data_IF_113411045091
#
_entry.id   IF_113411045091
#
_cell.length_a   1.000
_cell.length_b   1.000
_cell.length_c   1.000
_cell.angle_alpha   90.00
_cell.angle_beta   90.00
_cell.angle_gamma   90.00
#
_symmetry.space_group_name_H-M   'P 1'
#
loop_
_entity.id
_entity.type
_entity.pdbx_description
1 polymer ?
#
# COMPACT_ATOMS: atom_id res chain seq x y z
N UNK A 1 2.62 -17.99 11.39
CA UNK A 1 2.15 -18.34 10.61
C UNK A 1 1.74 -16.67 9.78
N UNK A 2 2.48 -16.47 8.87
CA UNK A 2 2.46 -15.59 8.26
C UNK A 2 2.91 -13.96 9.09
N UNK A 3 2.33 -13.72 10.47
CA UNK A 3 3.03 -12.65 10.72
C UNK A 3 4.42 -12.78 11.11
N UNK A 4 5.33 -11.61 10.97
CA UNK A 4 6.56 -11.27 11.25
C UNK A 4 7.18 -10.00 11.94
N UNK A 5 7.66 -9.77 13.08
CA UNK A 5 8.16 -8.57 13.39
C UNK A 5 9.42 -8.52 12.56
N UNK A 6 9.48 -6.66 11.87
CA UNK A 6 10.18 -6.68 10.89
C UNK A 6 11.73 -6.13 11.96
N UNK A 7 11.57 -5.85 13.18
CA UNK A 7 12.70 -5.51 14.05
C UNK A 7 13.19 -6.84 14.64
N UNK A 8 12.75 -8.37 14.30
CA UNK A 8 13.77 -8.99 14.49
C UNK A 8 14.86 -9.71 13.71
N UNK A 9 16.11 -10.73 14.50
CA UNK A 9 17.12 -10.92 13.34
C UNK A 9 16.22 -12.21 12.49
N UNK A 10 16.45 -12.44 11.42
CA UNK A 10 15.80 -13.22 10.46
C UNK A 10 14.08 -13.23 9.82
N UNK A 11 13.57 -12.26 10.18
CA UNK A 11 12.27 -11.36 9.61
C UNK A 11 11.85 -11.87 8.35
N UNK A 12 13.06 -11.29 7.27
CA UNK A 12 13.18 -11.43 5.73
C UNK A 12 13.24 -12.90 5.35
N UNK A 13 13.58 -14.00 6.15
CA UNK A 13 13.63 -15.33 5.43
C UNK A 13 12.51 -15.72 5.95
N UNK A 14 11.81 -15.44 6.95
CA UNK A 14 10.52 -16.15 7.90
C UNK A 14 9.33 -15.80 6.35
N UNK A 15 9.20 -14.00 6.58
CA UNK A 15 8.54 -13.22 5.86
C UNK A 15 8.14 -14.69 4.36
N UNK A 16 9.80 -14.32 3.38
CA UNK A 16 9.47 -14.69 2.20
C UNK A 16 9.34 -15.96 2.20
N UNK A 17 9.26 -16.89 2.75
CA UNK A 17 9.14 -18.34 2.98
C UNK A 17 7.30 -18.69 3.03
N UNK A 18 7.07 -17.28 4.23
CA UNK A 18 5.47 -17.41 4.17
C UNK A 18 4.48 -16.98 3.52
N UNK A 19 5.22 -15.91 2.57
CA UNK A 19 4.59 -15.34 1.12
C UNK A 19 4.76 -16.44 -0.30
N UNK A 20 5.96 -17.08 -0.02
CA UNK A 20 5.66 -18.14 -1.41
C UNK A 20 4.84 -19.51 -0.90
N UNK A 21 5.10 -19.75 0.06
CA UNK A 21 4.11 -21.16 0.63
C UNK A 21 2.63 -20.35 0.84
N UNK A 22 2.69 -19.34 1.24
CA UNK A 22 0.59 -18.99 1.43
C UNK A 22 0.44 -17.94 0.33
N UNK A 23 0.75 -16.89 -0.52
CA UNK A 23 0.48 -16.00 -1.35
C UNK A 23 0.62 -14.98 -0.20
N UNK A 24 0.52 -15.28 1.14
CA UNK A 24 0.75 -13.39 1.76
C UNK A 24 1.78 -13.82 3.57
N UNK A 25 2.10 -12.43 3.34
CA UNK A 25 2.93 -12.23 4.72
C UNK A 25 2.61 -10.81 5.31
N UNK A 26 2.49 -10.48 6.38
CA UNK A 26 2.51 -9.45 7.52
C UNK A 26 3.43 -9.26 8.11
N UNK A 27 3.87 -8.10 8.20
CA UNK A 27 5.44 -7.33 8.65
C UNK A 27 4.89 -6.70 9.64
N UNK A 28 5.13 -7.02 10.94
CA UNK A 28 4.47 -5.33 12.33
C UNK A 28 6.11 -4.70 12.13
N UNK A 29 5.81 -3.52 12.33
CA UNK A 29 6.93 -2.86 12.86
C UNK A 29 7.66 -2.21 11.50
N UNK A 30 7.06 -2.82 10.28
CA UNK A 30 7.32 -2.37 9.31
C UNK A 30 8.03 -0.66 8.79
N UNK A 31 7.21 0.21 9.40
CA UNK A 31 6.94 1.70 9.26
C UNK A 31 7.58 2.48 10.78
N UNK A 32 8.64 3.09 10.87
CA UNK A 32 8.27 3.56 12.15
C UNK A 32 7.91 4.80 12.27
N UNK A 33 7.64 5.43 13.65
CA UNK A 33 6.28 6.39 13.94
C UNK A 33 6.60 7.78 12.44
N UNK A 34 8.06 8.08 12.57
CA UNK A 34 8.45 9.33 11.36
C UNK A 34 7.45 9.22 10.00
N UNK A 35 7.69 7.83 9.83
CA UNK A 35 7.37 7.16 8.36
C UNK A 35 5.64 7.09 8.19
N UNK A 36 5.19 6.64 9.31
CA UNK A 36 3.63 6.36 9.56
C UNK A 36 2.88 8.15 9.29
N UNK A 37 3.86 9.26 10.54
CA UNK A 37 3.23 10.71 10.49
C UNK A 37 3.46 11.03 9.11
N UNK A 38 4.27 10.84 8.34
CA UNK A 38 4.66 11.43 7.19
C UNK A 38 3.63 10.79 6.16
N UNK A 39 3.21 10.26 5.97
CA UNK A 39 2.37 9.17 5.03
C UNK A 39 0.83 9.51 5.45
N UNK A 40 0.36 9.30 6.66
CA UNK A 40 -0.72 10.04 7.03
C UNK A 40 -1.37 10.96 6.59
N UNK A 41 -0.47 11.88 6.62
CA UNK A 41 -0.22 13.85 6.38
C UNK A 41 -0.29 14.05 4.84
N UNK A 42 0.41 13.13 3.82
CA UNK A 42 0.28 13.10 2.56
C UNK A 42 -1.03 12.19 1.83
N UNK A 43 -1.31 11.31 2.76
CA UNK A 43 -2.31 10.48 2.17
C UNK A 43 -4.18 11.19 2.90
N UNK A 44 -4.04 12.04 3.53
CA UNK A 44 -4.95 12.90 4.15
C UNK A 44 -5.47 14.27 3.20
N UNK A 45 -3.93 14.56 3.02
CA UNK A 45 -4.17 15.87 1.97
C UNK A 45 -4.25 15.34 0.59
N UNK A 46 -3.67 14.55 0.39
CA UNK A 46 -4.50 13.68 -0.78
C UNK A 46 -5.78 13.64 -1.03
N UNK A 47 -6.45 12.65 -0.36
CA UNK A 47 -7.93 12.92 -0.10
C UNK A 47 -8.37 13.96 -0.28
N UNK A 48 -7.91 14.74 0.32
CA UNK A 48 -9.02 15.82 0.44
C UNK A 48 -8.84 16.64 -0.98
N UNK A 49 -8.00 16.89 -1.55
CA UNK A 49 -7.73 17.45 -2.67
C UNK A 49 -8.84 16.63 -3.78
N UNK A 50 -8.57 15.08 -3.70
CA UNK A 50 -9.39 14.49 -4.44
C UNK A 50 -11.12 14.52 -4.07
N UNK A 51 -11.37 14.55 -3.20
CA UNK A 51 -12.73 14.75 -2.65
C UNK A 51 -13.63 16.44 -2.36
N UNK A 52 -12.63 17.29 -2.81
CA UNK A 52 -12.88 18.66 -3.19
C UNK A 52 -13.35 18.54 -5.01
N UNK A 53 -12.64 17.47 -5.79
CA UNK A 53 -13.27 17.81 -7.02
C UNK A 53 -14.14 16.81 -7.15
N UNK A 54 -14.88 15.81 -6.12
CA UNK A 54 -16.05 14.70 -6.24
C UNK A 54 -17.09 15.52 -5.05
N UNK A 55 -17.64 16.18 -4.77
CA UNK A 55 -18.32 16.83 -3.83
C UNK A 55 -19.77 15.77 -3.44
N UNK A 56 -20.27 14.92 -4.53
CA UNK A 56 -21.41 13.61 -4.49
C UNK A 56 -20.83 12.75 -3.85
N UNK A 57 -20.01 12.37 -3.96
CA UNK A 57 -18.86 11.26 -3.37
C UNK A 57 -19.13 10.07 -4.38
N UNK A 58 -19.21 10.36 -5.70
CA UNK A 58 -19.29 9.33 -6.60
C UNK A 58 -17.84 8.29 -6.53
N UNK A 59 -17.21 8.95 -5.95
CA UNK A 59 -16.09 8.01 -6.65
C UNK A 59 -15.11 7.24 -7.67
N UNK A 60 -14.14 6.84 -7.49
CA UNK A 60 -13.42 6.19 -8.73
C UNK A 60 -13.00 4.68 -9.05
N UNK A 61 -13.85 3.99 -7.84
CA UNK A 61 -13.91 2.79 -6.90
C UNK A 61 -15.52 2.69 -7.07
N UNK A 62 -16.23 3.18 -7.49
CA UNK A 62 -17.65 3.55 -6.79
C UNK A 62 -17.69 4.17 -5.61
N UNK A 63 -19.15 3.99 -5.22
CA UNK A 63 -19.89 5.69 -4.31
C UNK A 63 -18.75 5.65 -3.04
N UNK A 64 -18.19 6.19 -2.78
CA UNK A 64 -17.79 6.97 -1.21
C UNK A 64 -16.25 5.92 -1.55
N UNK A 65 -16.05 5.42 -2.20
CA UNK A 65 -14.79 4.48 -2.66
C UNK A 65 -13.52 4.87 -3.51
N UNK A 66 -12.36 5.14 -3.23
CA UNK A 66 -11.21 6.25 -4.62
C UNK A 66 -10.46 5.61 -4.40
N UNK A 67 -9.46 5.55 -5.31
CA UNK A 67 -8.27 5.09 -5.75
C UNK A 67 -7.05 6.26 -5.95
N UNK A 68 -6.48 6.58 -5.42
CA UNK A 68 -5.24 7.39 -5.43
C UNK A 68 -4.67 7.05 -6.90
N UNK A 69 -3.99 6.13 -7.36
CA UNK A 69 -3.77 5.64 -8.76
C UNK A 69 -4.88 5.76 -9.70
N UNK A 70 -6.22 6.07 -9.27
CA UNK A 70 -7.44 5.53 -10.30
C UNK A 70 -7.41 7.32 -10.65
N UNK A 71 -7.06 8.37 -9.87
CA UNK A 71 -6.77 9.50 -10.14
C UNK A 71 -5.96 10.30 -10.09
N UNK A 72 -4.91 9.64 -10.60
CA UNK A 72 -3.54 9.91 -11.09
C UNK A 72 -2.95 9.57 -12.43
N UNK A 73 -3.02 10.51 -12.97
CA UNK A 73 -2.89 10.07 -15.20
C UNK A 73 -1.44 8.97 -15.12
N UNK A 74 -0.58 9.01 -14.37
CA UNK A 74 0.29 7.86 -14.56
C UNK A 74 -0.03 6.51 -13.80
N UNK A 75 -1.15 6.63 -12.94
CA UNK A 75 -1.60 5.58 -12.27
C UNK A 75 -1.09 5.38 -11.11
N UNK A 76 0.27 6.61 -10.83
CA UNK A 76 0.78 6.13 -9.89
C UNK A 76 0.97 7.45 -8.56
N UNK A 77 1.91 7.49 -7.24
CA UNK A 77 1.86 8.80 -6.32
C UNK A 77 3.01 8.66 -5.48
N UNK A 78 4.02 7.93 -6.64
CA UNK A 78 5.57 8.36 -6.20
C UNK A 78 6.41 9.20 -6.35
N UNK A 79 5.87 10.59 -7.03
CA UNK A 79 6.19 11.65 -7.69
C UNK A 79 5.96 12.41 -5.96
N UNK A 80 5.18 12.10 -4.93
CA UNK A 80 5.13 12.17 -3.63
C UNK A 80 6.34 11.58 -2.78
N UNK A 81 6.87 12.26 -1.88
CA UNK A 81 7.84 11.15 -1.36
C UNK A 81 7.70 10.19 -0.61
N UNK A 82 6.26 10.86 0.32
CA UNK A 82 5.51 9.61 1.45
C UNK A 82 5.41 8.53 0.50
N UNK A 83 5.20 8.37 -1.03
CA UNK A 83 5.01 7.07 -1.42
C UNK A 83 6.41 6.10 -2.04
N UNK A 84 7.23 7.21 -2.37
CA UNK A 84 8.40 6.91 -2.82
C UNK A 84 8.99 6.12 -1.53
N UNK A 85 9.37 6.90 -0.29
CA UNK A 85 9.57 5.90 0.76
C UNK A 85 9.04 4.51 1.32
N UNK A 86 8.03 4.19 1.24
CA UNK A 86 7.20 3.20 0.84
C UNK A 86 8.02 2.15 -0.14
N UNK A 87 8.08 2.44 -1.26
CA UNK A 87 8.91 1.89 -1.78
C UNK A 87 10.11 1.27 -1.62
N UNK A 88 11.00 2.42 -1.25
CA UNK A 88 12.38 2.18 -0.73
C UNK A 88 12.69 1.32 0.60
N UNK A 89 11.51 1.16 1.32
CA UNK A 89 11.39 0.35 2.47
C UNK A 89 12.22 -0.55 2.94
N UNK A 90 13.34 -0.56 3.86
CA UNK A 90 13.98 -1.59 3.67
C UNK A 90 13.41 -3.03 3.81
N UNK A 91 13.10 -3.20 5.06
CA UNK A 91 12.25 -3.91 5.71
C UNK A 91 11.37 -4.81 4.47
N UNK A 92 10.61 -4.27 3.71
CA UNK A 92 9.60 -4.61 2.18
C UNK A 92 10.75 -4.88 1.11
N UNK A 93 12.07 -4.59 1.13
CA UNK A 93 13.12 -4.66 -0.04
C UNK A 93 14.06 -5.99 0.68
N UNK A 94 14.34 -6.29 1.51
CA UNK A 94 14.94 -7.31 2.82
C UNK A 94 14.10 -8.81 2.07
N UNK A 95 12.74 -8.57 2.34
CA UNK A 95 11.49 -9.55 2.10
C UNK A 95 11.75 -10.36 0.59
N UNK A 96 11.12 -9.06 -0.37
CA UNK A 96 11.25 -9.24 -1.89
C UNK A 96 12.83 -9.61 -2.31
N UNK A 97 14.01 -9.35 -2.08
CA UNK A 97 14.77 -9.54 -2.77
C UNK A 97 15.12 -11.20 -2.02
N UNK A 98 14.91 -12.17 -1.08
CA UNK A 98 14.73 -13.22 -0.96
C UNK A 98 13.78 -13.79 -1.55
N UNK A 99 12.24 -13.42 -1.69
CA UNK A 99 11.28 -13.96 -2.57
C UNK A 99 11.67 -14.41 -3.43
N UNK A 100 12.11 -13.34 -4.23
CA UNK A 100 12.68 -13.01 -5.97
C UNK A 100 13.55 -12.88 -6.08
N UNK A 101 14.78 -13.50 -5.54
CA UNK A 101 16.55 -12.87 -6.30
C UNK A 101 16.60 -11.84 -7.03
N UNK A 102 16.21 -10.53 -6.31
CA UNK A 102 16.29 -9.39 -6.71
C UNK A 102 15.49 -9.46 -8.16
N UNK A 103 14.99 -10.09 -9.07
CA UNK A 103 13.99 -10.61 -10.03
C UNK A 103 12.68 -9.79 -10.00
N UNK A 104 12.70 -8.32 -9.70
CA UNK A 104 11.32 -7.66 -9.46
C UNK A 104 11.42 -6.28 -9.48
N UNK A 105 10.04 -6.02 -10.28
CA UNK A 105 10.01 -4.49 -10.38
C UNK A 105 8.54 -4.00 -9.79
N UNK A 106 8.71 -2.34 -9.43
CA UNK A 106 7.64 -2.00 -8.85
C UNK A 106 6.84 -1.35 -9.87
N UNK A 107 5.70 -2.12 -10.42
CA UNK A 107 4.94 -1.54 -11.63
C UNK A 107 3.45 -1.04 -10.82
N UNK A 108 3.49 -0.55 -9.76
CA UNK A 108 2.02 0.04 -9.15
C UNK A 108 2.66 0.71 -7.84
N UNK A 109 1.51 2.24 -7.84
CA UNK A 109 2.31 2.78 -6.87
C UNK A 109 1.23 4.02 -5.76
N UNK A 110 0.67 3.08 -6.01
CA UNK A 110 -1.01 4.34 -5.92
C UNK A 110 -1.74 3.72 -4.17
N UNK A 111 -2.42 3.47 -3.98
CA UNK A 111 -3.28 3.31 -2.92
C UNK A 111 -4.73 3.61 -2.37
N UNK A 112 -5.90 3.52 -1.91
CA UNK A 112 -7.05 3.17 -1.45
C UNK A 112 -7.57 3.84 -0.33
N UNK A 113 -8.40 4.43 -0.39
CA UNK A 113 -9.37 5.39 0.73
C UNK A 113 -11.03 5.00 0.91
N UNK A 114 -11.22 4.50 1.92
CA UNK A 114 -13.13 4.80 1.92
C UNK A 114 -13.43 5.36 2.69
N UNK A 115 -14.28 5.97 2.51
CA UNK A 115 -15.46 6.63 3.67
C UNK A 115 -16.36 5.64 4.31
N UNK A 116 -16.60 6.44 5.56
CA UNK A 116 -17.71 6.24 5.98
C UNK A 116 -18.98 5.77 5.42
N UNK A 117 -19.71 5.18 5.14
CA UNK A 117 -21.27 5.02 4.84
C UNK A 117 -21.72 4.29 3.60
N UNK A 118 -20.44 3.74 3.08
CA UNK A 118 -20.67 3.11 1.70
C UNK A 118 -21.27 1.75 2.05
N UNK A 119 -22.15 1.70 1.24
CA UNK A 119 -23.04 0.37 1.41
C UNK A 119 -22.96 -0.48 -0.21
N UNK A 120 -21.75 -0.46 -0.92
CA UNK A 120 -20.96 -1.08 -1.81
C UNK A 120 -19.87 -2.10 -1.36
N UNK A 121 -19.70 -3.13 -1.23
CA UNK A 121 -18.67 -4.04 -1.00
C UNK A 121 -17.56 -4.25 -2.32
N UNK A 122 -16.29 -4.22 -1.76
CA UNK A 122 -15.68 -5.39 -3.05
C UNK A 122 -15.70 -6.94 -3.07
N UNK A 123 -15.94 -7.15 -4.34
CA UNK A 123 -16.32 -8.69 -5.06
C UNK A 123 -15.24 -9.50 -4.17
N UNK A 124 -15.22 -10.71 -3.89
CA UNK A 124 -13.48 -11.36 -4.26
C UNK A 124 -13.21 -11.05 -6.00
N UNK A 125 -11.87 -10.87 -6.03
CA UNK A 125 -11.60 -10.87 -6.84
C UNK A 125 -9.38 -10.72 -6.73
N UNK A 126 -9.18 -11.14 -7.91
CA UNK A 126 -7.79 -11.18 -7.92
C UNK A 126 -7.33 -9.97 -8.57
N UNK A 127 -6.18 -8.73 -8.34
CA UNK A 127 -5.69 -8.05 -8.84
C UNK A 127 -5.04 -7.52 -10.39
N UNK A 128 -4.56 -8.98 -10.16
CA UNK A 128 -3.56 -9.28 -11.56
C UNK A 128 -4.70 -8.99 -12.98
#
# INVERSE_FOLDING_TARGET
AGVVDAGVPGFAREAAGSLLGSGWTLLRNALNAKQITALRLAATSAAEDLLSRDPQRRGNRGPRRYSFGGASTTHHMVHLQAWADLMDNEALRSVLELAFGGQYVAVGGGGDFVLGETDTHQRLHVDL
#
